data_IF_516128956815
#
_entry.id   IF_516128956815
#
_cell.length_a   1.000
_cell.length_b   1.000
_cell.length_c   1.000
_cell.angle_alpha   90.00
_cell.angle_beta   90.00
_cell.angle_gamma   90.00
#
_symmetry.space_group_name_H-M   'P 1'
#
loop_
_entity.id
_entity.type
_entity.pdbx_description
1 polymer ?
#
# COMPACT_ATOMS: atom_id res chain seq x y z
N UNK A 1 -28.54 -10.48 13.89
CA UNK A 1 -27.96 -12.04 13.06
C UNK A 1 -26.16 -11.79 13.07
N UNK A 2 -25.41 -10.59 12.64
CA UNK A 2 -23.93 -10.80 12.55
C UNK A 2 -23.68 -10.71 13.90
N UNK A 3 -24.09 -10.55 14.88
CA UNK A 3 -23.16 -10.52 16.23
C UNK A 3 -23.14 -12.47 16.51
N UNK A 4 -24.21 -13.22 16.31
CA UNK A 4 -24.32 -14.53 15.95
C UNK A 4 -23.25 -15.44 15.57
N UNK A 5 -23.24 -14.74 14.32
CA UNK A 5 -22.57 -15.67 13.24
C UNK A 5 -20.68 -15.61 14.16
N UNK A 6 -20.87 -13.87 14.28
CA UNK A 6 -19.38 -14.11 15.20
C UNK A 6 -19.14 -15.01 16.14
N UNK A 7 -20.00 -15.54 17.27
CA UNK A 7 -20.26 -16.04 18.24
C UNK A 7 -19.86 -17.66 17.42
N UNK A 8 -20.39 -18.11 16.49
CA UNK A 8 -20.14 -19.01 16.45
C UNK A 8 -18.54 -19.66 15.45
N UNK A 9 -17.94 -18.33 14.75
CA UNK A 9 -16.65 -18.12 14.67
C UNK A 9 -15.77 -18.54 16.15
N UNK A 10 -15.62 -17.69 16.57
CA UNK A 10 -15.19 -17.58 17.52
C UNK A 10 -15.26 -18.84 18.64
N UNK A 11 -16.34 -19.44 18.96
CA UNK A 11 -16.12 -20.94 19.52
C UNK A 11 -15.98 -21.91 18.59
N UNK A 12 -16.17 -21.86 17.10
CA UNK A 12 -15.52 -23.15 16.66
C UNK A 12 -13.96 -22.74 16.73
N UNK A 13 -13.24 -21.62 16.90
CA UNK A 13 -11.72 -21.30 16.91
C UNK A 13 -11.04 -22.14 18.62
N UNK A 14 -12.15 -21.30 19.67
CA UNK A 14 -11.95 -22.20 20.49
C UNK A 14 -11.95 -23.54 20.81
N UNK A 15 -12.79 -24.43 20.10
CA UNK A 15 -13.13 -25.64 20.01
C UNK A 15 -12.12 -26.40 19.06
N UNK A 16 -11.99 -25.86 18.02
CA UNK A 16 -11.03 -26.81 17.25
C UNK A 16 -9.34 -26.87 18.56
N UNK A 17 -9.65 -25.85 18.79
CA UNK A 17 -7.78 -25.87 19.77
C UNK A 17 -6.73 -24.79 18.65
N UNK A 18 -5.57 -24.62 19.46
CA UNK A 18 -4.59 -24.32 18.88
C UNK A 18 -3.66 -25.72 18.09
N UNK A 19 -3.89 -26.88 18.51
CA UNK A 19 -3.47 -28.11 17.77
C UNK A 19 -3.79 -28.21 16.54
N UNK A 20 -4.94 -27.97 16.04
CA UNK A 20 -6.12 -28.95 14.63
C UNK A 20 -6.43 -27.67 14.83
N UNK A 21 -6.23 -26.74 13.91
CA UNK A 21 -7.20 -25.25 12.90
C UNK A 21 -6.66 -25.76 11.83
N UNK A 22 -8.66 -25.86 11.87
CA UNK A 22 -8.79 -26.23 9.68
C UNK A 22 -8.51 -24.75 9.34
N UNK A 23 -7.41 -24.39 8.35
CA UNK A 23 -7.41 -23.61 7.17
C UNK A 23 -8.71 -23.15 6.57
N UNK A 24 -9.71 -24.08 6.43
CA UNK A 24 -10.76 -24.02 5.69
C UNK A 24 -12.03 -22.19 6.14
N UNK A 25 -12.33 -23.25 7.91
CA UNK A 25 -12.59 -22.12 8.91
C UNK A 25 -12.20 -20.72 9.40
N UNK A 26 -10.85 -20.47 9.13
CA UNK A 26 -9.70 -19.45 9.36
C UNK A 26 -10.20 -18.65 8.16
N UNK A 27 -9.80 -19.25 6.88
CA UNK A 27 -10.44 -18.31 6.04
C UNK A 27 -11.81 -17.51 5.66
N UNK A 28 -12.92 -18.67 5.78
CA UNK A 28 -14.02 -18.42 6.18
C UNK A 28 -14.34 -17.22 7.02
N UNK A 29 -13.81 -17.86 7.89
CA UNK A 29 -14.27 -16.21 9.26
C UNK A 29 -13.52 -15.09 9.05
N UNK A 30 -12.43 -15.24 7.99
CA UNK A 30 -11.69 -13.97 7.79
C UNK A 30 -12.34 -13.23 6.61
N UNK A 31 -12.69 -13.66 5.68
CA UNK A 31 -14.12 -13.52 4.73
C UNK A 31 -15.04 -12.49 4.92
N UNK A 32 -15.89 -13.33 6.49
CA UNK A 32 -17.43 -13.09 6.74
C UNK A 32 -16.76 -11.69 7.73
N UNK A 33 -14.98 -11.75 8.15
CA UNK A 33 -15.30 -9.94 8.83
C UNK A 33 -15.00 -9.11 8.07
N UNK A 34 -13.99 -9.46 6.89
CA UNK A 34 -13.85 -8.48 5.24
C UNK A 34 -15.07 -8.00 5.16
N UNK A 35 -16.56 -8.97 4.50
CA UNK A 35 -17.78 -8.57 4.34
C UNK A 35 -17.99 -7.43 5.06
N UNK A 36 -17.75 -7.62 6.40
CA UNK A 36 -18.68 -6.80 7.87
C UNK A 36 -17.50 -5.38 7.66
N UNK A 37 -16.39 -5.31 6.65
CA UNK A 37 -15.80 -4.09 7.08
C UNK A 37 -14.44 -3.92 8.18
N UNK A 38 -14.56 -4.99 8.53
CA UNK A 38 -13.80 -5.72 9.92
C UNK A 38 -12.18 -5.76 9.64
N UNK A 39 -11.72 -5.10 9.04
CA UNK A 39 -10.42 -5.32 8.27
C UNK A 39 -9.86 -5.57 9.32
N UNK A 40 -9.52 -5.09 10.78
CA UNK A 40 -8.75 -5.29 11.55
C UNK A 40 -9.04 -6.73 12.24
N UNK A 41 -9.80 -7.10 12.56
CA UNK A 41 -9.96 -8.27 12.77
C UNK A 41 -10.03 -9.19 11.95
N UNK A 42 -10.49 -9.08 10.27
CA UNK A 42 -9.76 -10.29 9.52
C UNK A 42 -8.12 -10.43 9.83
N UNK A 43 -7.36 -9.38 9.72
CA UNK A 43 -6.13 -8.96 10.02
C UNK A 43 -5.91 -10.17 11.03
N UNK A 44 -6.52 -10.16 12.74
CA UNK A 44 -5.80 -10.73 13.62
C UNK A 44 -6.22 -12.34 13.35
N UNK A 45 -7.07 -12.35 12.80
CA UNK A 45 -7.33 -14.10 12.11
C UNK A 45 -6.67 -14.77 11.14
N UNK A 46 -6.03 -13.92 10.24
CA UNK A 46 -5.00 -14.43 9.63
C UNK A 46 -3.26 -14.35 9.93
N UNK A 47 -2.91 -13.20 11.14
CA UNK A 47 -2.14 -13.49 11.78
C UNK A 47 -1.80 -14.96 12.34
N UNK A 48 -3.04 -15.26 13.14
CA UNK A 48 -3.53 -16.28 14.08
C UNK A 48 -2.84 -17.57 13.12
N UNK A 49 -3.86 -17.35 11.96
CA UNK A 49 -3.33 -18.54 11.04
C UNK A 49 -2.12 -18.49 10.06
N UNK A 50 -1.20 -17.58 10.07
CA UNK A 50 0.02 -17.83 10.34
C UNK A 50 1.53 -18.51 10.92
N UNK A 51 0.85 -18.08 12.32
CA UNK A 51 1.51 -18.83 13.45
C UNK A 51 1.24 -19.81 13.93
N UNK A 52 -0.12 -20.92 13.21
CA UNK A 52 -0.09 -21.76 13.80
C UNK A 52 -0.26 -22.89 12.81
N UNK A 53 -0.48 -22.65 11.22
CA UNK A 53 -1.17 -23.56 10.10
C UNK A 53 0.47 -23.80 8.90
N UNK A 54 0.84 -24.69 9.14
CA UNK A 54 2.07 -24.91 8.22
C UNK A 54 2.04 -24.16 7.04
N UNK A 55 3.08 -23.64 6.61
CA UNK A 55 3.53 -22.47 5.14
C UNK A 55 2.75 -22.94 4.38
N UNK A 56 2.53 -24.14 3.63
CA UNK A 56 2.56 -24.66 2.38
C UNK A 56 1.34 -24.92 1.94
N UNK A 57 0.36 -25.20 2.99
CA UNK A 57 -1.48 -25.50 2.80
C UNK A 57 -1.92 -23.67 2.55
N UNK A 58 -1.55 -22.97 3.41
CA UNK A 58 -2.14 -21.83 2.96
C UNK A 58 -2.21 -20.79 1.70
N UNK A 59 -0.82 -21.20 1.24
CA UNK A 59 -0.40 -20.36 0.25
C UNK A 59 -1.29 -20.80 -1.32
N UNK A 60 -2.04 -21.97 -1.42
CA UNK A 60 -2.66 -22.02 -2.50
C UNK A 60 -4.08 -21.72 -2.95
N UNK A 61 -4.89 -21.57 -2.21
CA UNK A 61 -5.94 -20.65 -2.14
C UNK A 61 -6.30 -19.08 -1.50
N UNK A 62 -5.10 -18.90 -1.19
CA UNK A 62 -5.01 -17.59 -0.77
C UNK A 62 -3.83 -16.84 -1.11
N UNK A 63 -3.79 -16.87 -2.34
CA UNK A 63 -2.65 -16.06 -3.36
C UNK A 63 -2.35 -14.62 -3.11
N UNK A 64 -3.52 -13.84 -3.42
CA UNK A 64 -3.23 -12.70 -3.16
C UNK A 64 -3.56 -12.10 -1.43
N UNK A 65 -4.06 -13.10 -0.33
CA UNK A 65 -4.68 -12.09 0.61
C UNK A 65 -3.70 -12.20 1.71
N UNK A 66 -3.21 -13.72 1.49
CA UNK A 66 -1.98 -13.64 2.80
C UNK A 66 -0.82 -12.99 2.69
N UNK A 67 -0.18 -12.64 1.28
CA UNK A 67 0.77 -11.77 1.03
C UNK A 67 0.52 -10.15 1.46
N UNK A 68 -0.63 -9.59 1.17
CA UNK A 68 -1.11 -8.20 1.51
C UNK A 68 -1.23 -8.00 2.40
N UNK A 69 -1.31 -9.16 3.85
CA UNK A 69 -1.57 -8.94 5.20
C UNK A 69 -0.34 -9.41 5.88
N UNK A 70 0.50 -10.23 5.48
CA UNK A 70 1.83 -10.02 5.82
C UNK A 70 2.81 -9.51 5.52
N UNK A 71 2.73 -8.08 3.98
CA UNK A 71 3.21 -7.13 4.18
C UNK A 71 2.74 -5.87 4.71
N UNK A 72 1.39 -5.70 4.66
CA UNK A 72 0.45 -4.83 5.69
C UNK A 72 1.31 -4.88 7.58
N UNK A 73 1.78 -5.94 7.50
CA UNK A 73 2.58 -5.88 9.42
C UNK A 73 3.95 -5.62 9.04
N UNK A 74 4.43 -6.00 8.08
CA UNK A 74 6.58 -5.55 7.54
C UNK A 74 6.41 -4.14 8.07
N UNK A 75 4.76 -3.56 7.24
CA UNK A 75 4.78 -1.84 6.91
C UNK A 75 5.00 -1.45 8.27
N UNK A 76 4.03 -2.24 9.37
CA UNK A 76 3.78 -1.89 10.60
C UNK A 76 5.02 -1.94 11.37
N UNK A 77 5.69 -2.93 11.28
CA UNK A 77 7.04 -3.54 12.32
C UNK A 77 8.06 -2.51 11.20
N UNK A 78 8.32 -2.08 10.35
CA UNK A 78 9.67 -1.06 9.54
C UNK A 78 8.48 -0.46 9.02
N UNK A 79 8.26 0.79 8.95
CA UNK A 79 7.39 1.94 8.43
C UNK A 79 8.46 2.80 7.40
N UNK A 80 10.03 2.39 7.13
CA UNK A 80 11.21 2.71 6.74
C UNK A 80 11.26 1.69 5.41
N UNK A 81 10.93 1.05 5.59
CA UNK A 81 11.12 -0.49 4.09
C UNK A 81 9.96 -0.09 3.10
N UNK A 82 10.42 0.59 2.22
CA UNK A 82 9.58 1.06 1.22
C UNK A 82 9.04 0.01 0.35
N UNK A 83 10.56 -1.30 0.09
CA UNK A 83 9.93 -2.17 -0.95
C UNK A 83 8.76 -3.10 -0.52
N UNK A 84 8.35 -3.27 1.07
CA UNK A 84 7.26 -3.83 2.16
C UNK A 84 6.14 -2.64 1.33
N UNK A 85 6.07 -1.41 1.15
CA UNK A 85 4.87 -0.68 1.19
C UNK A 85 4.88 -0.85 -0.36
N UNK A 86 5.77 -1.29 -1.54
CA UNK A 86 5.31 -1.32 -2.80
C UNK A 86 4.76 -2.32 -3.09
N UNK A 87 5.56 -3.72 -2.28
CA UNK A 87 4.88 -4.91 -2.33
C UNK A 87 3.13 -4.77 -2.06
N UNK A 88 3.10 -4.23 -1.07
CA UNK A 88 2.13 -4.05 -0.53
C UNK A 88 0.63 -3.46 -1.65
N UNK A 89 1.14 -2.24 -2.22
CA UNK A 89 0.38 -1.80 -3.13
C UNK A 89 0.36 -2.48 -4.10
N UNK A 90 0.82 -3.26 -4.38
CA UNK A 90 0.78 -3.95 -5.74
C UNK A 90 -0.46 -4.87 -5.58
N UNK A 91 -0.20 -5.60 -4.23
CA UNK A 91 -1.49 -6.18 -4.09
C UNK A 91 -2.65 -5.35 -3.98
N UNK A 92 -2.81 -4.38 -3.68
CA UNK A 92 -4.27 -3.85 -3.83
C UNK A 92 -4.83 -3.29 -4.84
N UNK A 93 -3.47 -3.01 -5.77
CA UNK A 93 -3.83 -3.05 -6.96
C UNK A 93 -4.34 -3.67 -7.51
N UNK A 94 -4.87 -4.85 -7.48
CA UNK A 94 -5.36 -6.53 -7.73
C UNK A 94 -7.10 -6.18 -7.73
N UNK A 95 -7.03 -6.51 -6.16
CA UNK A 95 -8.34 -5.85 -5.46
C UNK A 95 -8.52 -5.04 -4.42
N UNK A 96 -8.01 -4.00 -4.31
CA UNK A 96 -8.19 -2.61 -3.42
C UNK A 96 -9.33 -1.66 -4.46
N UNK A 97 -10.08 -0.83 -3.42
CA UNK A 97 -10.57 0.38 -3.99
C UNK A 97 -9.91 1.40 -4.18
N UNK A 98 -10.12 2.68 -5.32
CA UNK A 98 -9.34 3.65 -5.13
C UNK A 98 -8.96 4.40 -3.96
N UNK A 99 -9.71 4.49 -2.77
CA UNK A 99 -9.76 4.97 -1.91
C UNK A 99 -8.55 4.53 -1.28
N UNK A 100 -8.78 3.48 -0.89
CA UNK A 100 -7.86 2.13 0.10
C UNK A 100 -6.57 2.49 -0.45
N UNK A 101 -6.45 2.30 -1.42
CA UNK A 101 -5.09 2.53 -2.37
C UNK A 101 -4.38 4.23 -2.04
N UNK A 102 -5.32 4.89 -2.32
CA UNK A 102 -5.01 6.74 -1.81
C UNK A 102 -4.52 6.63 -0.36
N UNK A 103 -5.41 6.09 0.45
CA UNK A 103 -5.10 5.93 2.03
C UNK A 103 -3.32 5.16 2.00
N UNK A 104 -3.26 4.27 1.62
CA UNK A 104 -1.78 3.69 1.45
C UNK A 104 -1.44 4.34 0.97
N UNK A 105 -1.17 4.83 0.27
CA UNK A 105 0.05 6.12 -0.35
C UNK A 105 0.03 7.07 0.62
N UNK A 106 -0.98 7.85 0.93
CA UNK A 106 -0.53 8.94 1.92
C UNK A 106 -0.32 8.21 3.27
N UNK A 107 -0.46 6.92 3.60
CA UNK A 107 0.21 6.40 4.93
C UNK A 107 1.52 5.92 4.40
N UNK A 108 1.70 5.26 3.55
CA UNK A 108 3.80 5.23 3.23
C UNK A 108 4.29 6.69 3.10
N UNK A 109 3.75 7.79 2.08
CA UNK A 109 4.35 8.96 2.12
C UNK A 109 4.45 9.69 3.10
N UNK A 110 3.94 9.98 4.72
CA UNK A 110 3.93 10.05 5.80
C UNK A 110 5.22 9.87 6.56
N UNK A 111 5.58 8.62 5.84
CA UNK A 111 7.35 7.94 6.52
C UNK A 111 8.04 8.40 5.94
N UNK A 112 8.59 9.93 6.26
CA UNK A 112 10.05 10.41 5.43
C UNK A 112 10.89 9.99 6.01
N UNK A 113 11.49 9.92 4.93
CA UNK A 113 13.52 9.17 5.26
C UNK A 113 14.02 10.01 6.75
N UNK A 114 14.30 9.46 7.50
CA UNK A 114 15.18 10.11 8.59
C UNK A 114 16.43 10.38 8.14
N UNK A 115 17.19 9.38 7.15
CA UNK A 115 18.44 9.77 6.48
C UNK A 115 18.59 10.88 5.07
N UNK A 116 19.57 11.19 5.89
CA UNK A 116 19.95 12.66 4.57
C UNK A 116 20.66 11.70 2.88
N UNK A 117 20.58 10.36 3.35
CA UNK A 117 21.44 9.66 2.35
C UNK A 117 20.75 9.41 0.81
N UNK A 118 21.23 9.72 -0.08
CA UNK A 118 20.13 9.91 -1.67
C UNK A 118 19.96 8.35 -1.89
N UNK A 119 20.79 7.12 -1.15
CA UNK A 119 19.79 5.59 -1.18
C UNK A 119 18.83 5.77 -0.63
N UNK A 120 18.15 5.87 0.69
CA UNK A 120 17.17 5.83 1.21
C UNK A 120 15.88 6.56 0.54
N UNK A 121 16.36 7.80 0.27
CA UNK A 121 15.48 8.60 -0.62
C UNK A 121 15.07 8.34 -1.75
N UNK A 122 15.48 7.46 -2.44
CA UNK A 122 15.38 7.25 -3.86
C UNK A 122 14.14 6.21 -4.04
N UNK A 123 13.93 5.07 -2.73
CA UNK A 123 12.50 4.17 -2.57
C UNK A 123 11.69 4.92 -2.23
N UNK A 124 11.78 6.41 -1.44
CA UNK A 124 10.62 7.12 -1.22
C UNK A 124 9.85 8.09 -2.26
N UNK A 125 11.10 8.58 -3.34
CA UNK A 125 10.52 9.74 -4.40
C UNK A 125 10.13 8.03 -5.64
N UNK A 126 10.16 6.99 -5.62
CA UNK A 126 9.51 6.12 -6.30
C UNK A 126 8.30 5.64 -5.55
N UNK A 127 7.92 6.14 -4.82
CA UNK A 127 6.44 5.98 -4.11
C UNK A 127 6.09 7.30 -4.78
N UNK A 128 6.20 8.80 -4.51
CA UNK A 128 5.57 9.88 -4.64
C UNK A 128 5.80 9.56 -6.77
N UNK A 129 6.16 8.91 -7.34
CA UNK A 129 5.93 8.78 -8.82
C UNK A 129 5.23 7.89 -9.09
N UNK A 130 4.97 6.79 -8.39
CA UNK A 130 4.08 6.04 -8.60
C UNK A 130 2.35 6.31 -8.26
N UNK A 131 2.67 6.86 -7.44
CA UNK A 131 1.47 7.53 -6.73
C UNK A 131 0.63 8.48 -7.81
N UNK A 132 1.75 9.19 -8.10
CA UNK A 132 1.51 10.42 -10.13
C UNK A 132 0.91 9.62 -10.74
N UNK A 133 1.81 8.34 -10.88
CA UNK A 133 1.02 7.71 -12.19
C UNK A 133 -0.30 6.94 -12.03
N UNK A 134 -0.26 6.65 -10.76
CA UNK A 134 -1.91 5.74 -10.57
C UNK A 134 -2.93 7.34 -10.71
N UNK A 135 -2.62 8.17 -10.16
CA UNK A 135 -3.80 9.22 -10.23
C UNK A 135 -4.05 9.56 -11.47
N UNK A 136 -2.72 9.77 -12.92
CA UNK A 136 -2.72 9.69 -13.98
C UNK A 136 -3.76 8.93 -15.38
N UNK A 137 -3.10 7.42 -13.97
CA UNK A 137 -3.84 6.45 -15.40
C UNK A 137 -5.46 5.97 -15.23
N UNK A 138 -5.38 5.80 -13.81
CA UNK A 138 -6.72 5.52 -13.03
C UNK A 138 -7.78 6.22 -12.78
N UNK A 139 -7.32 7.40 -12.51
CA UNK A 139 -8.40 8.17 -11.78
C UNK A 139 -8.07 9.79 -12.97
N UNK A 140 -7.44 9.71 -14.00
CA UNK A 140 -7.77 10.81 -14.79
C UNK A 140 -7.90 11.96 -14.33
N UNK A 141 -7.11 12.33 -13.05
CA UNK A 141 -7.13 13.42 -12.30
C UNK A 141 -6.02 14.12 -12.50
N UNK A 142 -5.96 14.96 -13.32
CA UNK A 142 -4.82 16.01 -13.92
C UNK A 142 -4.27 17.39 -12.94
N UNK A 143 -5.23 18.02 -12.02
CA UNK A 143 -4.95 18.52 -11.39
C UNK A 143 -4.53 17.70 -9.95
N UNK A 144 -4.91 16.54 -9.41
CA UNK A 144 -4.46 15.94 -7.99
C UNK A 144 -2.86 15.33 -8.50
N UNK A 145 -2.73 15.12 -9.99
CA UNK A 145 -1.17 14.83 -10.22
C UNK A 145 0.14 15.63 -10.23
N UNK A 146 -0.48 16.94 -10.67
CA UNK A 146 0.42 18.15 -10.29
C UNK A 146 0.25 18.25 -8.83
N UNK A 147 -0.47 18.12 -7.81
CA UNK A 147 -0.69 18.33 -6.17
C UNK A 147 0.52 17.77 -5.83
N UNK A 148 0.58 16.07 -6.26
CA UNK A 148 1.26 15.05 -6.40
C UNK A 148 2.84 15.55 -6.50
N UNK A 149 3.06 15.96 -7.86
CA UNK A 149 4.47 16.44 -8.06
C UNK A 149 5.11 17.58 -7.47
N UNK A 150 3.85 18.46 -7.05
CA UNK A 150 4.69 19.88 -6.62
C UNK A 150 5.02 19.29 -4.81
N UNK A 151 4.00 18.05 -3.94
CA UNK A 151 4.46 18.10 -3.08
C UNK A 151 5.41 17.45 -2.42
N UNK A 152 5.92 16.12 -3.98
CA UNK A 152 6.84 15.72 -4.00
C UNK A 152 8.34 16.32 -4.01
N UNK A 153 8.39 17.47 -4.88
CA UNK A 153 9.32 18.39 -5.04
C UNK A 153 9.32 18.90 -3.55
N UNK A 154 8.50 19.80 -2.69
CA UNK A 154 8.55 20.25 -1.65
C UNK A 154 8.98 19.58 -0.67
N UNK A 155 8.96 17.87 -0.35
CA UNK A 155 9.43 17.20 0.80
C UNK A 155 11.20 17.05 0.24
N UNK A 156 11.91 16.98 -1.08
CA UNK A 156 12.82 16.82 -1.26
C UNK A 156 14.09 17.74 -0.98
N UNK A 157 15.04 17.54 -0.08
CA UNK A 157 15.99 18.32 0.30
C UNK A 157 17.30 18.50 -0.95
N UNK A 158 16.63 19.54 -1.85
CA UNK A 158 17.77 19.93 -2.96
C UNK A 158 18.95 20.43 -3.22
N UNK A 159 19.28 20.86 -1.82
CA UNK A 159 20.30 21.31 -1.00
C UNK A 159 21.52 19.86 -1.11
N UNK A 160 21.11 18.78 -0.89
CA UNK A 160 21.68 17.83 -0.41
C UNK A 160 22.28 16.99 -1.77
N UNK A 161 20.87 16.43 -2.92
CA UNK A 161 21.24 16.20 -3.40
C UNK A 161 19.78 16.58 -4.44
N UNK A 162 19.98 16.37 -6.06
CA UNK A 162 18.83 16.47 -6.95
C UNK A 162 18.64 14.92 -7.66
N UNK A 163 17.45 15.34 -7.75
CA UNK A 163 16.34 14.01 -8.58
C UNK A 163 16.03 14.64 -9.93
N UNK A 164 17.10 14.90 -10.98
CA UNK A 164 16.30 15.06 -12.17
C UNK A 164 15.33 13.69 -12.76
N UNK A 165 14.89 12.75 -12.59
CA UNK A 165 13.80 12.16 -12.78
C UNK A 165 12.72 12.48 -12.72
N UNK A 166 12.62 13.24 -11.07
CA UNK A 166 11.06 13.60 -10.54
C UNK A 166 10.81 14.95 -11.85
N UNK A 167 11.59 15.42 -11.64
CA UNK A 167 11.50 16.99 -12.72
C UNK A 167 11.11 16.42 -14.10
N UNK A 168 12.03 15.81 -14.97
CA UNK A 168 11.90 15.12 -16.24
C UNK A 168 10.27 14.35 -16.36
N UNK A 169 9.78 13.85 -15.67
CA UNK A 169 8.28 13.20 -15.85
C UNK A 169 7.36 14.26 -15.40
N UNK A 170 7.60 15.27 -14.58
CA UNK A 170 7.11 15.79 -14.54
C UNK A 170 6.51 17.30 -15.66
N UNK A 171 7.70 17.32 -16.30
CA UNK A 171 7.43 18.07 -17.42
C UNK A 171 7.47 17.18 -18.74
N UNK A 172 7.28 15.81 -18.88
CA UNK A 172 6.28 15.00 -19.88
C UNK A 172 5.24 14.79 -19.33
N UNK A 173 4.92 15.16 -18.22
CA UNK A 173 3.53 15.41 -17.73
C UNK A 173 2.54 16.38 -18.12
N UNK A 174 2.74 17.82 -18.04
CA UNK A 174 2.68 19.27 -17.88
C UNK A 174 2.58 18.53 -20.08
N UNK A 175 3.20 18.66 -20.36
CA UNK A 175 3.30 18.48 -22.23
C UNK A 175 2.25 17.50 -22.45
N UNK A 176 1.68 16.40 -21.98
CA UNK A 176 0.80 15.75 -22.63
C UNK A 176 -0.35 15.95 -22.25
N UNK A 177 -0.62 17.11 -20.75
CA UNK A 177 -1.44 17.70 -20.37
C UNK A 177 -1.38 19.45 -21.57
N UNK A 178 -0.67 19.21 -22.36
CA UNK A 178 -0.95 20.61 -23.32
C UNK A 178 -0.50 21.59 -22.76
N UNK A 179 0.27 21.77 -21.73
CA UNK A 179 0.99 22.68 -20.86
C UNK A 179 2.22 23.49 -20.99
N UNK A 180 2.58 23.92 -22.40
CA UNK A 180 4.03 24.05 -22.76
C UNK A 180 4.61 25.08 -21.89
N UNK A 181 3.56 25.71 -20.94
CA UNK A 181 4.55 26.93 -19.95
C UNK A 181 4.67 26.25 -19.07
N UNK A 182 3.80 25.45 -18.63
CA UNK A 182 4.18 24.54 -17.23
C UNK A 182 5.28 23.95 -17.38
N UNK A 183 5.59 23.09 -18.61
CA UNK A 183 6.79 22.20 -19.01
C UNK A 183 7.92 23.08 -18.68
N UNK A 184 7.90 24.42 -19.29
CA UNK A 184 9.25 25.28 -19.43
C UNK A 184 9.32 25.72 -17.57
N UNK A 185 8.52 26.20 -17.14
CA UNK A 185 8.48 26.51 -15.62
C UNK A 185 9.33 25.20 -14.91
N UNK A 186 8.59 24.23 -15.01
CA UNK A 186 9.27 22.84 -14.60
C UNK A 186 10.93 22.92 -14.66
N UNK A 187 11.33 22.73 -15.81
CA UNK A 187 12.45 22.54 -16.48
C UNK A 187 13.58 23.87 -16.33
N UNK A 188 13.27 25.05 -16.05
CA UNK A 188 13.69 25.75 -15.48
C UNK A 188 14.31 26.16 -13.99
N UNK A 189 13.22 25.76 -12.97
CA UNK A 189 13.39 24.82 -11.93
C UNK A 189 14.57 23.85 -11.40
N UNK A 190 14.27 22.90 -12.44
CA UNK A 190 15.06 21.61 -12.05
C UNK A 190 16.67 21.90 -11.83
#
# INVERSE_FOLDING_TARGET
MLSSARQVYERAVEFFGEDNIDERLVVAFAKFEEGQKGHERARLIYKYALDHLPKDAVVKKSTNIIPSITRSLEVKTNPYNYDAWFDYLRLLGTDGNTEQIRETYERALANVPPSKEKRHWRRYIYLWINYAVYEELENDDPDKVREVFKACLDVIPHKTFTFAKIWLLFAQFEIRQKSLQGARRVMVRS
#
